data_IF_066431758187
#
_entry.id   IF_066431758187
#
_cell.length_a   1.000
_cell.length_b   1.000
_cell.length_c   1.000
_cell.angle_alpha   90.00
_cell.angle_beta   90.00
_cell.angle_gamma   90.00
#
_symmetry.space_group_name_H-M   'P 1'
#
loop_
_entity.id
_entity.type
_entity.pdbx_description
1 polymer ?
#
# COMPACT_ATOMS: atom_id res chain seq x y z
N UNK A 1 10.28 -8.70 -7.31
CA UNK A 1 8.57 -7.81 -7.43
C UNK A 1 7.70 -8.85 -7.70
N UNK A 2 7.58 -9.81 -8.51
CA UNK A 2 6.18 -10.47 -9.09
C UNK A 2 6.07 -11.61 -8.15
N UNK A 3 7.63 -12.08 -7.67
CA UNK A 3 7.44 -13.47 -6.67
C UNK A 3 6.68 -12.88 -4.99
N UNK A 4 6.90 -11.34 -4.97
CA UNK A 4 6.05 -10.96 -3.50
C UNK A 4 4.83 -11.56 -3.24
N UNK A 5 4.26 -10.54 -4.41
CA UNK A 5 2.66 -10.98 -4.71
C UNK A 5 2.19 -12.54 -4.57
N UNK A 6 2.85 -13.51 -5.27
CA UNK A 6 2.36 -14.98 -5.69
C UNK A 6 2.95 -15.05 -4.20
N UNK A 7 3.93 -14.41 -3.22
CA UNK A 7 4.23 -15.07 -1.68
C UNK A 7 3.40 -15.10 -0.82
N UNK A 8 2.87 -13.52 -0.84
CA UNK A 8 1.52 -13.33 -0.16
C UNK A 8 0.30 -13.68 -0.63
N UNK A 9 -0.50 -14.73 -0.86
CA UNK A 9 -1.34 -15.35 -1.40
C UNK A 9 -2.79 -14.47 -1.26
N UNK A 10 -2.08 -13.28 -1.92
CA UNK A 10 -3.39 -12.48 -1.79
C UNK A 10 -4.53 -12.35 -2.60
N UNK A 11 -5.75 -12.40 -1.97
CA UNK A 11 -7.33 -12.80 -2.29
C UNK A 11 -8.04 -11.58 -2.56
N UNK A 12 -8.90 -11.03 -3.82
CA UNK A 12 -9.04 -10.32 -4.29
C UNK A 12 -10.68 -9.29 -2.92
N UNK A 13 -10.57 -9.75 -1.80
CA UNK A 13 -11.33 -9.47 -0.56
C UNK A 13 -10.55 -9.20 0.27
N UNK A 14 -9.26 -9.26 0.43
CA UNK A 14 -8.17 -8.91 1.25
C UNK A 14 -8.24 -6.98 0.86
N UNK A 15 -8.60 -6.37 3.08
CA UNK A 15 -8.45 -4.98 2.51
C UNK A 15 -6.49 -5.06 3.10
N UNK A 16 -5.55 -4.10 2.07
CA UNK A 16 -3.97 -4.34 2.08
C UNK A 16 -4.13 -2.84 2.57
N UNK A 17 -3.04 -2.75 2.89
CA UNK A 17 -2.23 -1.55 3.62
C UNK A 17 -0.86 -1.77 2.85
N UNK A 18 -0.50 -0.68 2.23
CA UNK A 18 1.05 -0.51 1.45
C UNK A 18 1.73 0.45 2.40
N UNK A 19 2.26 -0.12 3.38
CA UNK A 19 3.32 1.17 4.40
C UNK A 19 4.59 1.56 3.63
N UNK A 20 4.63 2.87 3.74
CA UNK A 20 5.69 3.31 3.29
C UNK A 20 5.58 3.60 1.51
N UNK A 21 4.20 3.39 1.07
CA UNK A 21 3.67 3.02 -0.75
C UNK A 21 4.80 4.25 -0.98
N UNK A 22 5.73 5.31 -0.71
CA UNK A 22 6.10 6.18 -1.75
C UNK A 22 5.52 6.66 -2.56
N UNK A 23 5.96 6.87 -3.85
CA UNK A 23 4.73 7.06 -5.35
C UNK A 23 4.15 6.05 -5.70
N UNK A 24 4.33 5.01 -5.47
CA UNK A 24 3.20 3.85 -5.23
C UNK A 24 4.01 2.55 -6.06
N UNK A 25 5.07 2.05 -6.05
CA UNK A 25 6.17 1.27 -7.11
C UNK A 25 5.54 0.07 -7.47
N UNK A 26 4.80 -0.35 -5.88
CA UNK A 26 3.88 -1.65 -5.46
C UNK A 26 2.62 -1.98 -6.40
N UNK A 27 2.28 -0.88 -6.26
CA UNK A 27 0.51 -1.17 -7.28
C UNK A 27 0.32 -1.66 -8.12
N UNK A 28 1.30 -1.28 -9.46
CA UNK A 28 0.42 -2.04 -10.58
C UNK A 28 0.93 -3.53 -10.31
N UNK A 29 1.96 -4.39 -9.37
CA UNK A 29 1.72 -5.60 -8.96
C UNK A 29 0.81 -6.01 -8.02
N UNK A 30 0.37 -4.96 -7.02
CA UNK A 30 -0.61 -5.61 -6.11
C UNK A 30 -2.16 -5.56 -6.79
N UNK A 31 -2.28 -4.89 -7.73
CA UNK A 31 -4.10 -4.60 -8.51
C UNK A 31 -4.27 -5.52 -9.55
N UNK A 32 -3.27 -6.55 -9.80
CA UNK A 32 -3.15 -7.98 -10.67
C UNK A 32 -4.02 -9.07 -9.61
N UNK A 33 -3.66 -8.74 -8.25
CA UNK A 33 -5.18 -9.67 -7.92
C UNK A 33 -6.04 -9.28 -6.55
N UNK A 34 -5.91 -7.95 -6.12
CA UNK A 34 -6.90 -7.03 -5.54
C UNK A 34 -7.49 -5.79 -6.17
N UNK A 35 -8.80 -5.01 -6.39
CA UNK A 35 -9.42 -3.83 -6.36
C UNK A 35 -8.08 -2.82 -6.08
N UNK A 36 -8.29 -2.08 -6.80
CA UNK A 36 -7.66 -0.41 -6.12
C UNK A 36 -8.28 -0.34 -4.72
N UNK A 37 -9.76 -0.26 -4.87
CA UNK A 37 -10.29 0.18 -4.16
C UNK A 37 -10.20 -0.74 -2.57
N UNK A 38 -9.38 -1.44 -2.29
CA UNK A 38 -9.25 -2.58 -1.37
C UNK A 38 -7.42 -2.54 -0.80
N UNK A 39 -7.05 -1.50 -1.68
CA UNK A 39 -5.60 -0.77 -1.39
C UNK A 39 -5.30 0.24 -0.90
N UNK A 40 -5.20 -0.22 0.21
CA UNK A 40 -4.93 1.66 1.06
C UNK A 40 -3.21 2.05 1.10
N UNK A 41 -2.78 3.16 0.79
CA UNK A 41 -1.55 3.50 0.55
C UNK A 41 -1.58 4.22 2.34
N UNK A 42 -0.04 4.23 2.46
CA UNK A 42 0.49 4.70 4.24
C UNK A 42 1.86 5.08 3.71
N UNK A 43 1.86 6.51 4.00
CA UNK A 43 3.38 7.06 3.38
C UNK A 43 3.61 8.47 4.77
N UNK A 44 4.66 8.89 5.15
CA UNK A 44 4.71 9.86 6.11
C UNK A 44 4.73 11.11 5.53
N UNK A 45 5.37 11.08 4.26
CA UNK A 45 5.20 12.48 3.09
C UNK A 45 4.25 12.70 2.36
N UNK A 46 3.40 13.16 3.09
CA UNK A 46 1.91 14.09 1.83
C UNK A 46 2.81 14.19 0.30
N UNK A 47 4.04 14.85 0.33
CA UNK A 47 4.37 14.93 -1.44
C UNK A 47 4.20 13.56 -2.26
N UNK A 48 4.51 12.28 -1.11
CA UNK A 48 4.65 11.20 -1.97
C UNK A 48 3.34 10.73 -2.35
N UNK A 49 2.54 10.91 -1.34
CA UNK A 49 0.72 10.15 -1.76
C UNK A 49 0.57 11.05 -2.57
N UNK A 50 0.80 12.53 -2.71
CA UNK A 50 0.23 13.15 -3.76
C UNK A 50 0.69 12.55 -5.53
N UNK A 51 1.88 12.33 -5.28
CA UNK A 51 2.27 11.98 -6.72
C UNK A 51 1.83 10.12 -7.10
N UNK A 52 1.91 9.79 -5.72
CA UNK A 52 1.31 8.21 -6.10
C UNK A 52 -0.71 8.65 -6.50
N UNK A 53 -1.43 9.09 -5.73
CA UNK A 53 -2.86 9.31 -6.37
C UNK A 53 -2.57 10.01 -7.22
N UNK A 54 -1.91 11.31 -8.09
CA UNK A 54 -2.24 11.21 -9.34
C UNK A 54 -1.90 10.25 -10.45
N UNK A 55 -1.56 8.96 -9.94
CA UNK A 55 -1.42 7.50 -10.65
C UNK A 55 -2.62 6.68 -10.59
N UNK A 56 -2.54 6.67 -8.89
CA UNK A 56 -3.98 5.63 -8.43
C UNK A 56 -4.89 6.21 -7.88
N UNK A 57 -6.08 7.18 -8.39
CA UNK A 57 -7.00 8.20 -7.74
C UNK A 57 -7.54 7.22 -6.76
N UNK A 58 -8.10 5.94 -7.13
CA UNK A 58 -8.88 5.08 -6.29
C UNK A 58 -8.65 4.34 -5.18
N UNK A 59 -7.15 4.69 -5.06
CA UNK A 59 -6.95 4.24 -3.98
C UNK A 59 -6.48 4.79 -2.45
N UNK A 60 -7.40 4.26 -1.52
CA UNK A 60 -7.47 5.32 -0.15
C UNK A 60 -5.96 5.63 0.07
N UNK A 61 -5.47 6.87 0.43
CA UNK A 61 -4.59 7.52 1.08
C UNK A 61 -4.35 8.06 2.50
N UNK A 62 -3.07 7.46 3.32
CA UNK A 62 -3.38 7.98 4.88
C UNK A 62 -1.43 8.52 4.60
N UNK A 63 -1.69 9.83 5.72
CA UNK A 63 -0.51 10.40 5.37
C UNK A 63 -0.33 10.42 6.77
N UNK A 64 0.93 9.28 7.38
CA UNK A 64 0.94 9.24 9.10
C UNK A 64 2.35 8.47 8.83
N UNK A 65 2.78 8.39 10.21
CA UNK A 65 4.05 7.80 10.59
C UNK A 65 3.09 7.00 10.94
N UNK A 66 4.00 5.12 10.07
CA UNK A 66 3.02 3.88 10.65
C UNK A 66 3.12 3.69 12.50
N UNK A 67 4.00 4.38 12.66
CA UNK A 67 4.28 4.04 14.30
C UNK A 67 3.50 4.85 15.13
N UNK A 68 2.76 5.74 14.38
CA UNK A 68 1.69 6.16 14.94
C UNK A 68 -0.09 5.89 14.44
N UNK A 69 0.31 4.76 13.73
CA UNK A 69 -1.06 4.60 12.92
C UNK A 69 -1.92 4.00 13.73
N UNK A 70 -2.89 4.45 14.23
CA UNK A 70 -3.96 3.42 15.16
C UNK A 70 -4.29 2.38 14.22
N UNK A 71 -4.52 0.70 14.82
CA UNK A 71 -4.96 -0.24 14.04
C UNK A 71 -5.69 0.06 13.74
N UNK A 72 -6.05 -0.23 12.15
CA UNK A 72 -7.03 -0.10 11.35
C UNK A 72 -7.59 -1.35 10.72
N UNK A 73 -8.73 -1.84 10.23
CA UNK A 73 -8.65 -3.16 9.92
C UNK A 73 -8.69 -3.75 8.73
N UNK A 74 -7.72 -4.31 8.56
CA UNK A 74 -6.51 -4.63 7.55
C UNK A 74 -5.94 -6.19 7.59
N UNK A 75 -6.78 -6.44 6.51
CA UNK A 75 -5.96 -8.01 6.34
C UNK A 75 -4.70 -8.44 6.69
N UNK A 76 -3.83 -7.59 5.75
CA UNK A 76 -2.09 -7.89 5.39
C UNK A 76 -1.41 -6.25 5.22
N UNK A 77 -0.49 -6.38 5.78
CA UNK A 77 0.49 -5.06 5.44
C UNK A 77 1.36 -5.72 5.20
N UNK A 78 1.76 -4.60 3.98
CA UNK A 78 2.88 -4.54 3.17
C UNK A 78 3.91 -3.51 3.52
N UNK A 79 5.18 -4.36 4.20
CA UNK A 79 6.53 -3.45 3.90
C UNK A 79 7.49 -3.59 2.77
N UNK A 80 7.62 -2.73 2.00
CA UNK A 80 8.46 -3.06 1.17
C UNK A 80 9.77 -1.88 0.85
N UNK A 81 10.68 -2.11 1.28
CA UNK A 81 11.89 -1.32 0.55
C UNK A 81 11.53 -0.03 2.16
N UNK A 82 10.80 -0.36 2.97
CA UNK A 82 10.55 1.05 4.33
C UNK A 82 11.26 1.09 5.38
N UNK A 83 12.03 0.19 5.92
CA UNK A 83 13.35 -0.43 7.07
C UNK A 83 13.82 -0.39 6.25
N UNK A 84 15.22 0.30 5.74
CA UNK A 84 16.90 0.05 5.49
C UNK A 84 17.50 -0.01 6.78
N UNK A 85 17.85 -1.11 7.59
CA UNK A 85 18.38 -0.82 8.97
C UNK A 85 19.53 -2.24 8.63
#
# INVERSE_FOLDING_TARGET
MAKIAEELLLQPQDKILDVGCGTGAMIPFIHQYIPLSQLSLCDCSDAMLKEAKKRFPECPAICSDFLELKRGNFDKLLFNAVFVY
#
